data_IF_197130315890
#
_entry.id   IF_197130315890
#
_cell.length_a   1.000
_cell.length_b   1.000
_cell.length_c   1.000
_cell.angle_alpha   90.00
_cell.angle_beta   90.00
_cell.angle_gamma   90.00
#
_symmetry.space_group_name_H-M   'P 1'
#
loop_
_entity.id
_entity.type
_entity.pdbx_description
1 polymer ?
#
# COMPACT_ATOMS: atom_id res chain seq x y z
N UNK A 1 39.00 -57.38 -26.42
CA UNK A 1 39.16 -56.26 -27.43
C UNK A 1 39.96 -55.82 -26.50
N UNK A 2 40.86 -55.03 -27.52
CA UNK A 2 41.58 -53.80 -27.74
C UNK A 2 41.80 -52.89 -26.68
N UNK A 3 43.24 -52.38 -26.51
CA UNK A 3 43.81 -51.37 -25.54
C UNK A 3 43.18 -50.18 -26.06
N UNK A 4 43.27 -49.23 -25.31
CA UNK A 4 43.93 -48.07 -25.39
C UNK A 4 43.81 -47.29 -24.56
N UNK A 5 44.87 -46.82 -23.84
CA UNK A 5 45.10 -45.80 -22.57
C UNK A 5 44.55 -44.39 -23.09
N UNK A 6 44.04 -43.53 -22.63
CA UNK A 6 44.22 -41.96 -22.42
C UNK A 6 44.47 -41.42 -21.12
N UNK A 7 45.72 -41.52 -20.88
CA UNK A 7 46.64 -40.24 -20.39
C UNK A 7 46.27 -38.47 -20.48
N UNK A 8 45.95 -37.88 -19.73
CA UNK A 8 46.32 -36.52 -20.09
C UNK A 8 45.39 -35.33 -18.55
N UNK A 9 45.98 -35.08 -17.98
CA UNK A 9 47.88 -34.41 -17.89
C UNK A 9 47.22 -33.50 -16.46
N UNK A 10 48.46 -33.36 -16.18
CA UNK A 10 49.05 -32.76 -15.32
C UNK A 10 48.40 -30.91 -14.87
N UNK A 11 47.91 -29.85 -14.17
CA UNK A 11 48.58 -28.84 -14.29
C UNK A 11 48.11 -28.64 -12.74
N UNK A 12 48.80 -28.45 -11.95
CA UNK A 12 49.11 -28.18 -10.81
C UNK A 12 50.00 -26.92 -10.30
N UNK A 13 49.93 -26.15 -9.61
CA UNK A 13 50.52 -24.80 -8.91
C UNK A 13 50.62 -23.73 -10.00
N UNK A 14 49.59 -22.52 -9.89
CA UNK A 14 50.50 -21.30 -8.98
C UNK A 14 49.47 -20.71 -7.78
N UNK A 15 49.91 -21.00 -6.74
CA UNK A 15 49.58 -20.64 -5.53
C UNK A 15 50.15 -19.17 -5.47
N UNK A 16 49.18 -17.85 -5.35
CA UNK A 16 49.78 -16.95 -5.53
C UNK A 16 48.85 -16.47 -4.44
N UNK A 17 49.37 -16.01 -2.56
CA UNK A 17 49.03 -15.21 -1.56
C UNK A 17 48.86 -14.12 -2.30
N UNK A 18 47.90 -13.14 -2.68
CA UNK A 18 47.73 -11.72 -2.31
C UNK A 18 47.14 -11.34 -1.86
N UNK A 19 47.62 -10.63 -0.24
CA UNK A 19 46.89 -10.53 0.64
C UNK A 19 46.56 -8.70 0.37
N UNK A 20 45.20 -8.80 0.27
CA UNK A 20 44.20 -7.63 1.25
C UNK A 20 44.64 -6.35 1.20
N UNK A 21 44.20 -5.43 0.13
CA UNK A 21 44.10 -3.88 0.07
C UNK A 21 42.66 -4.10 -0.58
N UNK A 22 41.57 -3.62 0.88
CA UNK A 22 40.17 -2.85 0.57
C UNK A 22 39.62 -2.05 -0.58
N UNK A 23 39.32 -2.76 -1.50
CA UNK A 23 37.54 -1.53 -2.31
C UNK A 23 36.87 -2.09 -1.69
N UNK A 24 36.10 -1.36 -1.07
CA UNK A 24 34.90 -2.32 -0.77
C UNK A 24 33.82 -1.21 -1.48
N UNK A 25 33.55 -2.09 -3.17
CA UNK A 25 32.67 -1.77 -3.54
C UNK A 25 31.21 -2.21 -3.22
N UNK A 26 30.62 -2.09 -2.31
CA UNK A 26 29.57 -2.23 -1.94
C UNK A 26 28.95 -2.14 -3.30
N UNK A 27 29.02 -2.47 -4.19
CA UNK A 27 27.29 -2.36 -5.02
C UNK A 27 26.71 -2.35 -3.69
N UNK A 28 26.21 -1.37 -3.32
CA UNK A 28 24.73 -1.48 -2.36
C UNK A 28 23.78 -2.72 -3.09
N UNK A 29 22.90 -3.70 -2.95
CA UNK A 29 21.99 -3.86 -3.68
C UNK A 29 20.88 -2.28 -4.10
N UNK A 30 21.00 -2.37 -5.13
CA UNK A 30 19.67 -0.89 -4.93
C UNK A 30 18.06 -1.92 -4.84
N UNK A 31 18.13 -1.98 -3.11
CA UNK A 31 16.71 -1.61 -2.93
C UNK A 31 16.15 -1.13 -3.51
N UNK A 32 15.49 -1.76 -4.37
CA UNK A 32 14.08 -1.30 -5.54
C UNK A 32 13.31 -0.89 -4.17
N UNK A 33 12.97 0.23 -3.51
CA UNK A 33 12.24 0.71 -2.41
C UNK A 33 11.17 0.32 -3.65
N UNK A 34 10.08 -0.65 -3.83
CA UNK A 34 9.38 -1.13 -4.73
C UNK A 34 8.27 -0.31 -3.45
N UNK A 35 8.52 1.29 -3.46
CA UNK A 35 7.66 2.20 -2.14
C UNK A 35 6.10 1.75 -3.00
N UNK A 36 5.55 0.88 -2.11
CA UNK A 36 4.35 0.31 -1.95
C UNK A 36 2.95 1.56 -2.75
N UNK A 37 3.06 0.78 -4.18
CA UNK A 37 2.04 1.54 -4.57
C UNK A 37 0.57 2.06 -4.02
N UNK A 38 0.68 1.62 -3.04
CA UNK A 38 -0.50 2.12 -1.87
C UNK A 38 -0.15 2.76 -0.32
N UNK A 39 -0.91 3.77 0.50
CA UNK A 39 -0.73 3.96 1.50
C UNK A 39 -2.27 4.13 2.21
N UNK A 40 -2.23 3.74 3.44
CA UNK A 40 -2.77 4.00 4.41
C UNK A 40 -3.09 4.55 5.33
N UNK A 41 -3.90 5.71 5.16
CA UNK A 41 -3.82 6.79 6.12
C UNK A 41 -5.26 7.22 6.81
N UNK A 42 -5.05 7.75 8.00
CA UNK A 42 -6.56 8.34 8.72
C UNK A 42 -6.54 9.67 8.13
N UNK A 43 -8.27 10.20 7.56
CA UNK A 43 -8.53 11.10 6.64
C UNK A 43 -8.59 12.10 7.93
N UNK A 44 -7.84 13.24 8.01
CA UNK A 44 -7.53 14.65 8.19
C UNK A 44 -8.94 15.72 8.32
N UNK A 45 -9.75 15.81 8.72
CA UNK A 45 -10.78 16.48 8.64
C UNK A 45 -10.61 17.73 9.83
N UNK A 46 -11.23 19.21 9.71
CA UNK A 46 -11.49 20.22 10.50
C UNK A 46 -12.55 19.86 12.11
N UNK A 47 -11.82 20.10 12.66
CA UNK A 47 -12.73 19.30 14.46
C UNK A 47 -13.42 20.16 14.81
N UNK A 48 -14.11 21.24 13.89
CA UNK A 48 -15.37 21.96 14.23
C UNK A 48 -16.54 21.63 13.66
N UNK A 49 -16.77 20.88 12.93
CA UNK A 49 -17.84 20.65 12.49
C UNK A 49 -18.12 18.87 12.62
N UNK A 50 -20.08 18.58 12.20
CA UNK A 50 -20.52 17.58 12.14
C UNK A 50 -20.38 17.29 10.93
N UNK A 51 -19.16 15.97 10.27
CA UNK A 51 -19.04 15.89 9.07
C UNK A 51 -19.41 14.49 8.60
N UNK A 52 -19.94 15.20 7.19
CA UNK A 52 -20.70 13.69 6.07
C UNK A 52 -19.81 13.33 5.74
N UNK A 53 -20.66 11.92 4.86
CA UNK A 53 -19.66 11.53 4.37
C UNK A 53 -18.97 12.23 2.94
N UNK A 54 -19.55 13.18 2.65
CA UNK A 54 -19.02 14.04 1.40
C UNK A 54 -18.00 14.67 1.85
N UNK A 55 -18.07 14.97 3.14
CA UNK A 55 -16.75 15.75 3.64
C UNK A 55 -15.28 14.84 3.53
N UNK A 56 -15.68 13.73 4.18
CA UNK A 56 -14.80 12.53 4.39
C UNK A 56 -14.04 12.22 2.96
N UNK A 57 -14.99 12.32 1.53
CA UNK A 57 -14.57 11.96 0.47
C UNK A 57 -13.67 13.07 0.05
N UNK A 58 -14.09 14.37 -0.06
CA UNK A 58 -13.76 15.61 -0.48
C UNK A 58 -12.35 14.98 0.19
N UNK A 59 -12.00 15.41 1.50
CA UNK A 59 -10.66 15.20 2.00
C UNK A 59 -9.98 14.21 1.89
N UNK A 60 -10.14 12.95 1.17
CA UNK A 60 -9.40 11.53 0.67
C UNK A 60 -9.41 12.09 -0.18
N UNK A 61 -9.81 12.29 -0.99
CA UNK A 61 -9.35 13.52 -2.70
C UNK A 61 -8.20 13.80 -2.55
N UNK A 62 -8.41 15.08 -1.60
CA UNK A 62 -7.73 16.16 -1.68
C UNK A 62 -6.25 15.51 -1.58
N UNK A 63 -6.17 14.24 -0.32
CA UNK A 63 -4.99 13.77 -0.04
C UNK A 63 -4.62 12.61 -1.04
N UNK A 64 -5.19 12.03 -1.63
CA UNK A 64 -4.35 10.94 -2.84
C UNK A 64 -4.30 11.73 -4.01
N UNK A 65 -4.91 13.24 -4.04
CA UNK A 65 -3.75 14.06 -5.35
C UNK A 65 -2.94 14.43 -5.32
N UNK A 66 -2.84 14.68 -3.70
CA UNK A 66 -1.11 15.43 -3.24
C UNK A 66 0.00 14.31 -3.29
N UNK A 67 -0.67 13.02 -2.98
CA UNK A 67 0.33 11.88 -3.26
C UNK A 67 0.31 10.96 -4.19
N UNK A 68 -0.96 11.73 -5.43
CA UNK A 68 -0.63 10.89 -6.57
C UNK A 68 -1.17 9.38 -6.92
N UNK A 69 -1.86 9.44 -6.45
CA UNK A 69 -2.68 8.23 -6.26
C UNK A 69 -4.14 8.40 -7.24
N UNK A 70 -4.13 7.50 -8.35
CA UNK A 70 -5.46 7.58 -8.58
C UNK A 70 -6.92 7.18 -8.23
N UNK A 71 -6.56 6.08 -7.45
CA UNK A 71 -8.01 5.87 -6.50
C UNK A 71 -8.01 5.71 -5.44
N UNK A 72 -9.08 6.19 -4.46
CA UNK A 72 -9.08 5.36 -2.66
C UNK A 72 -9.99 5.03 -2.59
N UNK A 73 -10.16 4.48 -1.45
CA UNK A 73 -11.08 3.61 -0.86
C UNK A 73 -11.40 4.76 0.92
N UNK A 74 -12.26 4.94 0.72
CA UNK A 74 -12.93 5.48 2.09
C UNK A 74 -13.23 4.04 3.33
N UNK A 75 -12.95 4.05 4.36
CA UNK A 75 -12.74 2.62 5.31
C UNK A 75 -13.13 3.38 6.53
N UNK A 76 -14.36 3.06 6.96
CA UNK A 76 -14.73 2.84 8.52
C UNK A 76 -13.43 1.31 8.89
N UNK A 77 -12.35 1.99 10.39
CA UNK A 77 -12.29 1.36 10.98
C UNK A 77 -13.14 1.15 12.63
N UNK A 78 -13.04 -0.31 12.76
CA UNK A 78 -13.40 -0.36 13.99
C UNK A 78 -12.33 -1.32 14.90
N UNK A 79 -12.20 -0.86 16.10
CA UNK A 79 -11.79 -0.91 17.30
C UNK A 79 -12.25 -2.14 18.51
N UNK A 80 -11.84 -3.36 18.36
CA UNK A 80 -12.12 -4.13 19.77
C UNK A 80 -12.09 -3.63 21.24
N UNK A 81 -13.43 -3.13 22.11
CA UNK A 81 -13.18 -2.85 23.43
C UNK A 81 -12.42 -4.33 24.00
N UNK A 82 -12.70 -3.44 25.47
CA UNK A 82 -12.10 -4.24 26.59
C UNK A 82 -13.23 -5.50 26.80
N UNK A 83 -14.61 -5.15 26.58
CA UNK A 83 -15.69 -6.21 26.81
C UNK A 83 -15.62 -7.15 25.28
N UNK A 84 -15.14 -7.18 24.41
CA UNK A 84 -14.89 -7.91 23.28
C UNK A 84 -15.60 -7.42 22.10
N UNK A 85 -16.33 -6.45 22.03
CA UNK A 85 -17.51 -5.55 21.39
C UNK A 85 -16.48 -4.67 20.26
N UNK A 86 -17.52 -4.43 19.02
CA UNK A 86 -16.04 -3.54 18.46
C UNK A 86 -17.31 -2.46 18.07
N UNK A 87 -16.24 -1.20 18.29
CA UNK A 87 -16.76 -0.08 18.05
C UNK A 87 -15.85 0.70 17.23
N UNK A 88 -17.09 1.77 16.77
CA UNK A 88 -16.08 3.23 15.73
C UNK A 88 -15.40 3.58 15.98
N UNK A 89 -14.25 3.67 14.96
CA UNK A 89 -13.00 4.18 16.10
C UNK A 89 -12.47 5.36 15.04
N UNK A 90 -12.52 5.67 13.90
CA UNK A 90 -12.23 6.02 12.50
C UNK A 90 -12.43 5.93 11.22
N UNK A 91 -12.33 6.89 10.48
CA UNK A 91 -12.23 6.57 8.85
C UNK A 91 -10.46 7.18 8.21
N UNK A 92 -10.61 6.07 7.64
CA UNK A 92 -9.09 6.24 6.97
C UNK A 92 -9.78 5.82 5.78
N UNK A 93 -8.35 6.16 4.80
CA UNK A 93 -8.03 6.40 3.26
C UNK A 93 -6.94 4.99 3.17
N UNK A 94 -7.27 4.63 2.43
CA UNK A 94 -6.49 3.65 1.35
C UNK A 94 -6.59 4.01 -0.05
N UNK A 95 -5.17 5.02 -0.43
CA UNK A 95 -5.09 5.21 -1.61
C UNK A 95 -4.17 3.99 -2.51
N UNK A 96 -4.56 3.98 -3.77
CA UNK A 96 -4.10 2.95 -4.86
C UNK A 96 -3.95 3.47 -6.23
N UNK A 97 -3.27 2.37 -6.63
CA UNK A 97 -3.37 2.46 -8.24
C UNK A 97 -4.12 1.63 -9.30
N UNK A 98 -3.81 0.52 -8.84
CA UNK A 98 -5.00 -0.77 -9.64
C UNK A 98 -5.67 -1.62 -8.46
N UNK A 99 -6.33 -2.59 -9.24
CA UNK A 99 -7.11 -3.47 -8.32
C UNK A 99 -6.20 -4.32 -7.42
N UNK A 100 -4.98 -5.05 -7.84
CA UNK A 100 -4.19 -5.62 -7.38
C UNK A 100 -3.49 -5.13 -5.91
N UNK A 101 -3.17 -3.37 -5.69
CA UNK A 101 -3.08 -2.75 -4.71
C UNK A 101 -4.22 -2.48 -3.70
N UNK A 102 -5.81 -2.57 -4.38
CA UNK A 102 -6.72 -2.12 -3.59
C UNK A 102 -6.63 -3.72 -2.29
N UNK A 103 -6.78 -4.60 -3.39
CA UNK A 103 -6.56 -5.90 -2.43
C UNK A 103 -5.87 -6.74 -1.01
N UNK A 104 -4.61 -5.26 -1.32
CA UNK A 104 -3.80 -5.01 0.11
C UNK A 104 -4.79 -4.65 0.98
N UNK A 105 -5.85 -3.83 0.83
CA UNK A 105 -6.47 -3.25 2.22
C UNK A 105 -7.43 -4.73 3.47
N UNK A 106 -6.89 -5.81 2.47
CA UNK A 106 -7.50 -7.25 3.68
C UNK A 106 -6.52 -7.67 4.25
N UNK A 107 -4.84 -7.23 4.24
CA UNK A 107 -4.01 -7.54 5.30
C UNK A 107 -3.75 -6.27 6.23
N UNK A 108 -4.91 -5.30 6.30
CA UNK A 108 -5.20 -4.48 7.21
C UNK A 108 -6.05 -5.05 8.73
N UNK A 109 -6.76 -6.11 7.78
CA UNK A 109 -7.50 -6.36 9.22
C UNK A 109 -7.12 -7.34 10.06
N UNK A 110 -7.54 -7.26 11.22
CA UNK A 110 -6.84 -8.32 12.28
C UNK A 110 -7.92 -8.65 13.59
N UNK A 111 -7.69 -9.32 14.32
CA UNK A 111 -8.49 -10.42 15.56
C UNK A 111 -9.15 -8.49 16.20
N UNK A 112 -8.44 -7.79 16.66
CA UNK A 112 -8.79 -6.66 17.19
C UNK A 112 -9.25 -5.29 16.54
N UNK A 113 -8.94 -5.44 14.95
CA UNK A 113 -9.22 -4.58 14.34
C UNK A 113 -10.29 -4.88 12.63
N UNK A 114 -11.71 -4.31 12.76
CA UNK A 114 -12.37 -4.88 11.26
C UNK A 114 -12.50 -3.34 10.25
N UNK A 115 -12.61 -3.96 8.85
CA UNK A 115 -12.73 -2.46 8.16
C UNK A 115 -14.20 -2.71 7.75
N UNK A 116 -14.45 -1.85 7.55
CA UNK A 116 -16.02 -1.31 6.56
C UNK A 116 -15.65 -0.34 5.63
N UNK A 117 -15.76 -1.06 4.66
CA UNK A 117 -15.60 -0.12 3.20
C UNK A 117 -16.89 0.89 2.82
N UNK A 118 -16.82 1.97 2.87
CA UNK A 118 -17.52 2.94 3.01
C UNK A 118 -17.60 3.08 1.42
N UNK A 119 -16.65 2.97 0.45
CA UNK A 119 -16.50 3.72 -1.20
C UNK A 119 -15.31 3.30 -1.40
N UNK A 120 -15.46 3.18 -2.74
CA UNK A 120 -13.87 3.14 -3.69
C UNK A 120 -14.15 4.57 -4.97
N UNK A 121 -13.31 5.67 -5.08
CA UNK A 121 -13.68 6.79 -5.54
C UNK A 121 -12.27 7.06 -7.10
N UNK A 122 -12.76 7.60 -7.70
CA UNK A 122 -11.83 7.98 -8.58
C UNK A 122 -10.88 9.50 -8.04
N UNK A 123 -9.96 9.51 -8.01
CA UNK A 123 -9.35 10.77 -7.26
C UNK A 123 -9.40 12.18 -7.98
N UNK A 124 -9.17 11.86 -9.29
CA UNK A 124 -9.65 13.21 -10.59
C UNK A 124 -11.03 13.23 -10.40
N UNK A 125 -11.68 12.60 -10.28
CA UNK A 125 -13.65 13.15 -9.58
C UNK A 125 -13.65 13.94 -9.00
N UNK A 126 -13.43 13.81 -7.81
CA UNK A 126 -13.23 14.46 -6.41
C UNK A 126 -12.57 15.24 -5.67
N UNK A 127 -11.45 15.58 -6.78
CA UNK A 127 -10.09 16.55 -5.79
C UNK A 127 -10.97 17.62 -6.62
N UNK A 128 -11.05 17.89 -6.60
CA UNK A 128 -11.60 19.19 -6.79
C UNK A 128 -13.21 19.57 -6.92
N UNK A 129 -14.12 18.47 -6.82
CA UNK A 129 -15.41 18.68 -6.22
C UNK A 129 -16.12 18.26 -5.31
N UNK A 130 -16.86 18.15 -4.92
CA UNK A 130 -17.44 17.58 -3.48
C UNK A 130 -18.75 16.65 -3.59
N UNK A 131 -18.35 15.21 -2.89
CA UNK A 131 -18.88 14.36 -3.31
C UNK A 131 -20.45 14.84 -3.29
N UNK A 132 -21.55 14.37 -3.97
CA UNK A 132 -23.04 13.94 -4.13
C UNK A 132 -23.44 12.71 -4.31
N UNK A 133 -24.00 12.06 -3.13
CA UNK A 133 -24.68 10.73 -3.80
C UNK A 133 -25.36 10.84 -4.73
N UNK A 134 -25.59 10.32 -5.96
CA UNK A 134 -26.57 10.28 -7.23
C UNK A 134 -27.53 9.39 -6.44
N UNK A 135 -28.44 9.20 -6.25
CA UNK A 135 -29.46 8.70 -5.69
C UNK A 135 -30.96 8.71 -4.62
N UNK A 136 -30.30 10.30 -4.83
CA UNK A 136 -31.87 10.81 -3.73
C UNK A 136 -32.45 12.13 -5.22
N UNK A 137 -33.11 11.44 -6.10
CA UNK A 137 -34.33 12.84 -6.73
C UNK A 137 -35.22 13.25 -6.09
N UNK A 138 -35.00 14.58 -5.57
CA UNK A 138 -36.05 15.64 -4.42
C UNK A 138 -37.66 15.06 -5.38
N UNK A 139 -37.99 14.45 -4.55
CA UNK A 139 -39.69 14.30 -4.79
C UNK A 139 -40.03 12.82 -4.88
N UNK A 140 -39.01 12.18 -4.53
CA UNK A 140 -39.87 10.22 -4.54
C UNK A 140 -40.26 10.01 -2.88
N UNK A 141 -41.26 10.04 -2.46
CA UNK A 141 -41.73 9.88 -1.02
C UNK A 141 -42.73 8.81 -1.52
#
# INVERSE_FOLDING_TARGET
MKIDKLTVGFLSIVLTACSSTTSDFKQKPSVLNSAKAYTYQTVETPKTKELLLRDYVYYAAQQADKMKFKKFALIQEYSQNKFGGFNSSKITTFMFNSELDFNEIKNYESPYKKLKLLGVFDTEEYKDKRFHKVGLIPGLV
#
